data_IF_676408539981
#
_entry.id   IF_676408539981
#
_cell.length_a   1.000
_cell.length_b   1.000
_cell.length_c   1.000
_cell.angle_alpha   90.00
_cell.angle_beta   90.00
_cell.angle_gamma   90.00
#
_symmetry.space_group_name_H-M   'P 1'
#
loop_
_entity.id
_entity.type
_entity.pdbx_description
1 polymer ?
#
# COMPACT_ATOMS: atom_id res chain seq x y z
N UNK A 1 -10.11 -4.18 3.80
CA UNK A 1 -9.93 -3.55 2.38
C UNK A 1 -8.24 -3.57 2.17
N UNK A 2 -7.68 -4.22 0.66
CA UNK A 2 -6.89 -4.10 0.46
C UNK A 2 -6.99 -3.96 -0.64
N UNK A 3 -5.81 -2.87 -1.54
CA UNK A 3 -5.28 -2.11 -2.46
C UNK A 3 -4.49 -3.22 -3.66
N UNK A 4 -4.33 -2.48 -4.54
CA UNK A 4 -3.59 -3.77 -5.92
C UNK A 4 -2.28 -3.30 -5.44
N UNK A 5 -1.84 -2.00 -5.05
CA UNK A 5 -0.48 -1.71 -4.77
C UNK A 5 0.11 -2.39 -3.22
N UNK A 6 -0.84 -2.88 -2.43
CA UNK A 6 -0.60 -3.50 -1.11
C UNK A 6 -0.61 -4.95 -1.14
N UNK A 7 -0.02 -6.05 -2.15
CA UNK A 7 -0.45 -7.42 -2.02
C UNK A 7 0.43 -8.06 -1.23
N UNK A 8 0.46 -8.07 -0.03
CA UNK A 8 1.04 -8.55 1.14
C UNK A 8 0.69 -9.47 1.96
N UNK A 9 0.87 -10.53 2.27
CA UNK A 9 0.18 -11.82 3.26
C UNK A 9 0.27 -11.54 4.39
N UNK A 10 1.61 -10.10 5.02
CA UNK A 10 2.27 -10.17 6.63
C UNK A 10 1.63 -8.01 6.02
N UNK A 11 0.80 -8.16 5.20
CA UNK A 11 0.26 -6.95 5.77
C UNK A 11 -0.53 -6.40 6.72
N UNK A 12 -0.48 -4.93 7.64
CA UNK A 12 -1.03 -4.79 9.13
C UNK A 12 -2.60 -4.53 8.70
N UNK A 13 -3.24 -4.84 7.91
CA UNK A 13 -4.78 -4.71 7.30
C UNK A 13 -5.08 -5.90 7.67
N UNK A 14 -4.17 -7.59 7.57
CA UNK A 14 -4.65 -8.31 8.22
C UNK A 14 -4.26 -8.85 9.66
N UNK A 15 -4.18 -8.18 10.20
CA UNK A 15 -3.05 -8.37 11.72
C UNK A 15 -5.22 -8.52 12.65
N UNK A 16 -4.69 -9.46 13.53
CA UNK A 16 -6.11 -9.98 14.24
C UNK A 16 -7.56 -10.30 13.16
N UNK A 17 -6.75 -10.51 12.11
CA UNK A 17 -7.99 -11.23 11.13
C UNK A 17 -9.03 -12.45 11.66
N UNK A 18 -10.28 -12.24 12.00
CA UNK A 18 -10.79 -13.43 11.89
C UNK A 18 -11.49 -14.31 10.92
N UNK A 19 -11.12 -15.70 9.96
CA UNK A 19 -11.35 -16.37 9.22
C UNK A 19 -13.06 -16.27 8.76
N UNK A 20 -14.22 -16.29 10.60
CA UNK A 20 -15.21 -16.62 11.21
C UNK A 20 -16.22 -15.34 10.42
N UNK A 21 -15.26 -14.33 11.02
CA UNK A 21 -16.41 -12.89 10.82
C UNK A 21 -15.75 -11.74 9.68
N UNK A 22 -14.60 -11.78 9.58
CA UNK A 22 -13.91 -10.79 8.71
C UNK A 22 -13.76 -10.91 7.21
N UNK A 23 -13.95 -10.26 6.41
CA UNK A 23 -13.69 -10.12 4.84
C UNK A 23 -12.51 -10.04 4.41
N UNK A 24 -12.05 -9.68 3.02
CA UNK A 24 -11.24 -9.25 2.98
C UNK A 24 -11.38 -9.00 1.25
N UNK A 25 -12.11 -7.56 1.20
CA UNK A 25 -12.40 -6.85 0.28
C UNK A 25 -11.82 -6.55 -0.72
N UNK A 26 -11.22 -6.42 -1.88
CA UNK A 26 -10.13 -6.00 -3.12
C UNK A 26 -11.87 -5.62 -4.33
N UNK A 27 -10.73 -4.12 -5.28
CA UNK A 27 -11.28 -4.30 -6.16
C UNK A 27 -10.85 -3.82 -7.68
N UNK A 28 -11.16 -4.29 -8.84
CA UNK A 28 -10.64 -3.70 -9.93
C UNK A 28 -11.04 -2.24 -10.40
N UNK A 29 -10.37 -1.41 -10.21
CA UNK A 29 -11.84 -0.17 -10.85
C UNK A 29 -11.55 0.73 -12.28
N UNK A 30 -12.37 1.14 -12.73
CA UNK A 30 -11.67 1.95 -14.04
C UNK A 30 -10.51 3.08 -13.83
N UNK A 31 -10.79 3.81 -12.54
CA UNK A 31 -9.34 4.84 -11.84
C UNK A 31 -8.25 4.27 -12.31
N UNK A 32 -7.94 2.74 -11.78
CA UNK A 32 -6.74 2.30 -12.17
C UNK A 32 -6.28 2.28 -13.57
N UNK A 33 -7.36 2.10 -14.19
CA UNK A 33 -7.41 1.90 -15.43
C UNK A 33 -7.26 3.37 -16.57
N UNK A 34 -8.15 4.75 -15.61
CA UNK A 34 -8.43 5.85 -16.07
C UNK A 34 -6.72 6.87 -15.49
N UNK A 35 -6.41 6.25 -14.84
CA UNK A 35 -4.52 6.84 -14.27
C UNK A 35 -4.32 6.56 -15.34
N UNK A 36 -4.40 5.34 -15.62
CA UNK A 36 -3.39 4.69 -17.06
C UNK A 36 -3.91 5.42 -18.73
N UNK A 37 -4.76 6.42 -18.57
CA UNK A 37 -5.41 7.25 -18.97
C UNK A 37 -5.07 8.80 -19.12
N UNK A 38 -4.56 9.14 -17.95
CA UNK A 38 -3.93 10.65 -17.34
C UNK A 38 -2.49 10.51 -18.04
N UNK A 39 -2.14 9.22 -17.47
CA UNK A 39 -0.55 9.53 -17.99
C UNK A 39 -0.93 7.35 -18.80
N UNK A 40 -0.31 7.77 -20.08
CA UNK A 40 0.23 6.35 -20.88
C UNK A 40 0.97 5.46 -20.68
N UNK A 41 0.18 4.06 -20.13
CA UNK A 41 0.91 2.91 -19.39
C UNK A 41 1.09 2.13 -20.61
N UNK A 42 2.03 1.30 -20.16
CA UNK A 42 1.84 -0.37 -21.25
C UNK A 42 0.98 -0.99 -21.05
N UNK A 43 0.48 -1.94 -21.86
CA UNK A 43 -0.86 -2.90 -21.34
C UNK A 43 -0.08 -4.02 -20.62
N UNK A 44 1.22 -4.48 -20.98
CA UNK A 44 2.04 -5.39 -20.43
C UNK A 44 1.72 -4.82 -18.77
N UNK A 45 1.76 -3.67 -18.33
CA UNK A 45 1.84 -3.41 -16.49
C UNK A 45 0.51 -3.37 -16.41
N UNK A 46 -0.59 -3.16 -17.16
CA UNK A 46 -2.23 -2.96 -16.55
C UNK A 46 -2.48 -4.57 -16.15
N UNK A 47 -1.99 -5.56 -16.99
CA UNK A 47 -2.20 -6.78 -17.44
C UNK A 47 -1.65 -7.53 -16.09
N UNK A 48 0.02 -7.32 -16.18
CA UNK A 48 0.63 -7.77 -14.60
C UNK A 48 0.16 -6.91 -13.21
N UNK A 49 -0.12 -5.86 -12.91
CA UNK A 49 -1.04 -5.25 -12.10
C UNK A 49 -1.99 -6.29 -11.64
N UNK A 50 -3.28 -6.18 -12.66
CA UNK A 50 -4.81 -7.13 -12.51
C UNK A 50 -4.18 -8.43 -12.07
N UNK A 51 -3.28 -9.19 -12.93
CA UNK A 51 -3.03 -10.16 -12.53
C UNK A 51 -2.64 -10.98 -11.23
N UNK A 52 -1.87 -9.70 -10.75
CA UNK A 52 -1.11 -9.94 -9.59
C UNK A 52 -2.43 -9.67 -8.30
N UNK A 53 -3.17 -9.03 -8.47
CA UNK A 53 -4.53 -8.62 -7.89
C UNK A 53 -5.20 -10.17 -7.47
N UNK A 54 -5.23 -11.02 -8.85
CA UNK A 54 -6.33 -11.84 -8.84
C UNK A 54 -5.54 -13.29 -8.29
N UNK A 55 -4.36 -13.50 -8.74
CA UNK A 55 -3.45 -14.42 -8.04
C UNK A 55 -3.68 -14.10 -6.27
N UNK A 56 -3.25 -12.77 -6.20
CA UNK A 56 -3.38 -12.62 -4.30
C UNK A 56 -5.04 -13.08 -3.75
N UNK A 57 -5.81 -13.07 -4.04
CA UNK A 57 -6.89 -13.17 -4.31
C UNK A 57 -7.41 -14.64 -4.25
N UNK A 58 -6.88 -15.04 -5.14
CA UNK A 58 -6.77 -16.36 -4.97
C UNK A 58 -6.16 -17.22 -3.86
N UNK A 59 -5.21 -16.94 -4.04
CA UNK A 59 -4.22 -17.29 -2.72
C UNK A 59 -4.77 -17.07 -1.23
N UNK A 60 -5.44 -16.08 -1.37
CA UNK A 60 -6.40 -15.67 0.32
C UNK A 60 -7.25 -16.76 0.16
N UNK A 61 -8.28 -16.70 -1.08
CA UNK A 61 -8.86 -18.05 -0.79
C UNK A 61 -8.77 -19.46 -0.15
N UNK A 62 -7.50 -20.14 -1.16
CA UNK A 62 -6.94 -21.12 -0.79
C UNK A 62 -6.81 -21.27 0.87
N UNK A 63 -6.22 -20.27 1.24
CA UNK A 63 -5.78 -19.93 2.80
C UNK A 63 -7.29 -20.02 3.47
N UNK A 64 -8.41 -20.07 3.18
CA UNK A 64 -9.77 -20.23 4.00
C UNK A 64 -10.10 -18.39 4.10
N UNK A 65 -9.57 -17.34 3.35
CA UNK A 65 -9.87 -16.08 3.69
C UNK A 65 -10.59 -16.18 2.78
N UNK A 66 -12.28 -15.42 2.83
CA UNK A 66 -13.13 -14.77 2.42
C UNK A 66 -13.11 -13.67 1.71
N UNK A 67 -13.03 -13.60 0.19
CA UNK A 67 -12.59 -12.81 -0.18
C UNK A 67 -13.32 -12.01 -1.51
N UNK A 68 -13.75 -10.96 -0.95
CA UNK A 68 -15.15 -9.90 -2.09
C UNK A 68 -14.75 -9.05 -2.66
N UNK A 69 -14.19 -9.73 -4.30
CA UNK A 69 -13.62 -9.58 -5.33
C UNK A 69 -14.41 -8.67 -6.12
N UNK A 70 -14.23 -7.54 -6.48
CA UNK A 70 -14.78 -6.99 -7.54
C UNK A 70 -13.96 -6.89 -8.91
N UNK A 71 -14.03 -7.28 -10.12
CA UNK A 71 -13.28 -7.29 -11.61
C UNK A 71 -13.62 -6.32 -12.13
N UNK A 72 -13.27 -5.73 -13.04
CA UNK A 72 -12.55 -4.98 -13.99
C UNK A 72 -13.98 -4.65 -14.63
N UNK A 73 -14.27 -6.12 -15.27
CA UNK A 73 -14.77 -6.36 -16.76
C UNK A 73 -16.56 -7.16 -15.67
N UNK A 74 -17.06 -6.68 -14.31
CA UNK A 74 -17.93 -7.14 -13.71
C UNK A 74 -19.20 -6.31 -14.33
N UNK A 75 -20.23 -6.30 -14.71
CA UNK A 75 -21.34 -5.44 -14.71
C UNK A 75 -21.69 -4.48 -14.21
N UNK A 76 -21.41 -5.52 -12.65
CA UNK A 76 -22.08 -4.48 -11.46
C UNK A 76 -20.70 -3.62 -11.16
N UNK A 77 -19.53 -3.31 -11.37
CA UNK A 77 -18.17 -2.68 -11.12
C UNK A 77 -18.71 -1.20 -11.60
N UNK A 78 -18.43 -0.38 -10.77
CA UNK A 78 -19.26 0.91 -11.02
C UNK A 78 -18.08 2.26 -10.83
N UNK A 79 -16.82 1.41 -11.39
CA UNK A 79 -15.41 2.19 -11.90
C UNK A 79 -14.66 3.33 -11.37
N UNK A 80 -15.00 2.94 -9.48
CA UNK A 80 -14.51 3.89 -8.90
C UNK A 80 -14.32 3.45 -7.56
N UNK A 81 -13.69 3.44 -6.66
CA UNK A 81 -13.05 2.62 -5.45
C UNK A 81 -13.94 3.08 -4.18
N UNK A 82 -14.28 4.78 -4.46
CA UNK A 82 -15.55 5.03 -3.67
C UNK A 82 -16.65 4.51 -3.77
N UNK A 83 -17.14 4.25 -4.88
CA UNK A 83 -18.89 3.64 -5.33
C UNK A 83 -18.90 2.35 -5.08
N UNK A 84 -17.37 1.72 -5.69
CA UNK A 84 -17.53 0.25 -5.09
C UNK A 84 -17.27 -0.23 -3.46
N UNK A 85 -16.92 1.10 -2.79
CA UNK A 85 -16.57 0.49 -0.91
C UNK A 85 -18.01 1.49 -0.55
N UNK A 86 -18.98 1.81 -1.15
CA UNK A 86 -20.35 2.38 -0.65
C UNK A 86 -20.96 1.12 -0.97
N UNK A 87 -20.62 0.45 -2.33
CA UNK A 87 -21.65 -0.76 -2.48
C UNK A 87 -21.64 -1.88 -1.71
N UNK A 88 -20.05 -2.06 -1.54
CA UNK A 88 -19.65 -3.08 -0.60
C UNK A 88 -19.99 -2.76 1.11
N UNK A 89 -19.93 -1.76 1.67
CA UNK A 89 -20.08 -1.62 3.03
C UNK A 89 -21.82 -1.60 3.07
N UNK A 90 -22.80 -0.85 2.04
CA UNK A 90 -24.14 -0.89 2.05
C UNK A 90 -24.49 -2.53 1.93
N UNK A 91 -24.08 -3.46 1.69
CA UNK A 91 -23.74 -5.26 1.55
C UNK A 91 -23.63 -6.19 2.69
N UNK A 92 -22.34 -5.67 2.62
CA UNK A 92 -21.40 -6.21 3.85
C UNK A 92 -21.94 -6.13 5.31
N UNK A 93 -22.22 -4.14 5.61
CA UNK A 93 -22.35 -3.85 6.99
C UNK A 93 -21.31 -4.29 7.52
N UNK A 94 -20.48 -3.64 7.56
CA UNK A 94 -19.08 -4.12 8.57
C UNK A 94 -19.04 -2.89 9.54
N UNK A 95 -18.69 -3.78 10.76
CA UNK A 95 -18.83 -2.76 11.98
C UNK A 95 -17.56 -1.45 11.90
N UNK A 96 -16.47 -2.00 11.08
CA UNK A 96 -15.28 -1.33 11.15
C UNK A 96 -14.68 -1.46 9.52
N UNK A 97 -13.93 -0.58 9.23
CA UNK A 97 -13.08 -1.10 8.09
C UNK A 97 -11.69 -0.58 8.35
N UNK A 98 -10.63 -2.14 7.88
CA UNK A 98 -9.57 -1.58 8.20
C UNK A 98 -8.61 -1.91 6.74
N UNK A 99 -7.65 -0.91 6.48
CA UNK A 99 -7.15 -0.43 5.53
C UNK A 99 -5.40 -0.15 5.89
N UNK A 100 -4.46 -0.70 4.98
CA UNK A 100 -3.25 0.12 4.90
C UNK A 100 -2.91 1.32 4.50
N UNK A 101 -2.84 2.23 5.04
CA UNK A 101 -2.78 3.78 4.73
C UNK A 101 -2.23 3.45 3.51
N UNK A 102 -3.31 4.20 2.33
CA UNK A 102 -2.81 4.05 0.52
C UNK A 102 -1.73 4.90 0.31
N UNK A 103 -0.85 4.54 -0.45
CA UNK A 103 0.43 5.30 -0.94
C UNK A 103 -0.02 6.61 -1.94
N UNK A 104 -0.94 6.79 -2.55
CA UNK A 104 -1.33 7.65 -2.76
C UNK A 104 -2.48 8.80 -2.19
N UNK A 105 -1.99 9.71 -1.74
CA UNK A 105 -2.65 10.55 -1.41
C UNK A 105 -4.27 11.08 -1.79
N UNK A 106 -4.71 10.95 -2.93
CA UNK A 106 -6.05 11.97 -2.93
C UNK A 106 -6.76 10.29 -2.54
N UNK A 107 -6.45 8.84 -3.08
CA UNK A 107 -7.32 7.49 -2.54
C UNK A 107 -7.00 7.56 -1.34
N UNK A 108 -6.13 7.83 -0.45
CA UNK A 108 -6.45 8.00 1.37
C UNK A 108 -7.77 8.99 1.45
N UNK A 109 -7.64 9.92 1.13
CA UNK A 109 -8.70 11.36 1.38
C UNK A 109 -10.06 11.00 1.05
N UNK A 110 -10.11 10.37 -0.01
CA UNK A 110 -11.60 9.79 -0.65
C UNK A 110 -12.47 8.42 0.07
N UNK A 111 -11.09 7.96 0.58
CA UNK A 111 -11.69 6.44 1.67
C UNK A 111 -11.72 7.51 3.14
N UNK A 112 -10.78 8.28 3.27
CA UNK A 112 -11.31 8.99 5.00
C UNK A 112 -13.20 9.67 4.62
N UNK A 113 -12.87 9.93 3.58
CA UNK A 113 -14.59 11.08 3.01
C UNK A 113 -15.32 10.03 3.37
N UNK A 114 -15.30 8.54 2.39
CA UNK A 114 -16.69 7.75 2.31
C UNK A 114 -16.67 7.19 3.48
N UNK A 115 -15.40 6.41 4.46
CA UNK A 115 -15.68 5.92 5.57
C UNK A 115 -16.98 7.18 6.42
N UNK A 116 -16.82 8.35 6.47
CA UNK A 116 -16.65 9.16 7.26
C UNK A 116 -18.37 9.68 6.86
N UNK A 117 -18.70 9.68 5.66
CA UNK A 117 -19.73 9.94 5.57
C UNK A 117 -20.97 8.53 4.82
N UNK A 118 -20.47 7.06 5.45
CA UNK A 118 -21.01 6.01 5.38
C UNK A 118 -21.23 5.59 6.91
N UNK A 119 -20.52 6.70 7.23
CA UNK A 119 -20.84 6.79 9.50
C UNK A 119 -20.33 5.23 9.58
N UNK A 120 -18.94 4.70 8.63
CA UNK A 120 -18.37 3.29 9.39
C UNK A 120 -16.90 4.16 9.63
N UNK A 121 -16.47 3.41 10.53
CA UNK A 121 -15.47 3.47 11.34
C UNK A 121 -13.81 3.05 10.56
N UNK A 122 -12.92 4.06 9.94
CA UNK A 122 -12.08 3.58 9.64
C UNK A 122 -10.60 3.50 10.49
N UNK A 123 -10.12 2.19 10.82
CA UNK A 123 -8.99 2.09 10.92
C UNK A 123 -7.98 1.80 9.96
N UNK A 124 -6.89 2.95 9.86
CA UNK A 124 -5.74 3.22 8.78
C UNK A 124 -4.39 2.58 9.62
N UNK A 125 -3.80 1.62 9.14
CA UNK A 125 -2.48 1.28 9.68
C UNK A 125 -1.78 1.53 8.91
N UNK A 126 -0.51 1.61 9.72
CA UNK A 126 0.85 1.85 9.21
C UNK A 126 1.14 1.22 7.94
N UNK A 127 2.06 1.46 7.06
CA UNK A 127 2.21 0.22 5.93
C UNK A 127 3.69 -0.02 6.15
N UNK A 128 4.03 -1.60 6.53
CA UNK A 128 5.11 -2.16 6.72
C UNK A 128 5.50 -2.91 5.64
N UNK A 129 5.36 -2.33 4.51
CA UNK A 129 5.95 -3.02 3.02
C UNK A 129 7.15 -1.75 3.24
N UNK A 130 7.39 -0.86 3.97
CA UNK A 130 8.53 0.31 3.35
C UNK A 130 9.50 -0.38 4.60
N UNK A 131 10.69 -0.28 4.11
CA UNK A 131 11.79 0.01 5.59
C UNK A 131 11.61 1.54 6.44
N UNK A 132 11.20 2.28 5.91
CA UNK A 132 11.36 3.56 6.20
C UNK A 132 9.86 4.04 6.66
N UNK A 133 9.20 4.29 8.23
CA UNK A 133 8.15 5.13 8.39
C UNK A 133 7.91 6.31 8.34
N UNK A 134 6.97 6.91 8.49
CA UNK A 134 6.49 8.42 8.33
C UNK A 134 7.22 9.08 9.59
N UNK A 135 7.13 8.54 10.96
CA UNK A 135 7.67 8.93 12.02
C UNK A 135 9.72 8.50 12.11
N UNK A 136 9.91 8.10 11.42
CA UNK A 136 11.31 7.69 11.16
C UNK A 136 12.21 9.03 10.18
N UNK A 137 11.08 9.07 8.97
CA UNK A 137 11.38 10.48 7.97
C UNK A 137 11.15 11.48 9.15
N UNK A 138 10.23 11.76 9.44
CA UNK A 138 9.75 13.33 10.34
C UNK A 138 11.00 13.65 11.68
N UNK A 139 11.14 11.84 12.29
CA UNK A 139 12.21 12.42 13.05
C UNK A 139 13.78 12.73 12.24
N UNK A 140 14.12 12.60 11.37
CA UNK A 140 15.36 12.40 10.49
C UNK A 140 15.27 13.82 10.01
N UNK A 141 14.03 14.45 9.60
CA UNK A 141 13.82 16.19 8.93
C UNK A 141 13.96 16.72 10.02
N UNK A 142 13.51 16.49 11.30
CA UNK A 142 13.47 17.39 12.34
C UNK A 142 14.99 18.56 12.57
N UNK A 143 15.04 19.54 12.56
CA UNK A 143 15.52 20.58 12.79
C UNK A 143 16.20 20.94 11.73
N UNK A 144 16.07 19.87 10.40
CA UNK A 144 17.21 20.05 9.39
C UNK A 144 16.88 20.95 8.44
N UNK A 145 17.83 22.33 7.59
CA UNK A 145 17.39 23.06 6.94
C UNK A 145 17.63 22.67 5.41
N UNK A 146 18.46 21.38 5.36
CA UNK A 146 18.70 20.64 4.09
C UNK A 146 18.55 18.95 4.23
N UNK A 147 17.45 18.85 3.45
CA UNK A 147 17.22 17.14 3.60
C UNK A 147 17.82 16.55 2.46
N UNK A 148 18.70 15.66 2.61
CA UNK A 148 19.79 15.21 1.79
C UNK A 148 19.26 13.34 2.10
N UNK A 149 19.03 12.45 1.04
CA UNK A 149 18.24 11.02 0.62
C UNK A 149 19.46 9.84 1.60
N UNK A 150 20.73 10.67 1.15
CA UNK A 150 21.79 9.92 1.89
C UNK A 150 22.02 9.56 2.71
N UNK A 151 21.95 10.41 3.53
CA UNK A 151 21.49 10.79 5.27
C UNK A 151 20.59 10.08 5.89
N UNK A 152 19.62 10.02 5.60
CA UNK A 152 18.32 9.18 5.72
C UNK A 152 19.11 7.66 5.43
N UNK A 153 19.03 7.41 3.86
CA UNK A 153 19.52 5.85 3.57
C UNK A 153 20.55 5.52 4.47
N UNK A 154 21.75 6.12 5.11
CA UNK A 154 22.45 5.79 6.60
C UNK A 154 21.61 5.10 7.39
N UNK A 155 20.85 5.97 8.41
CA UNK A 155 19.99 5.78 9.13
C UNK A 155 19.46 4.57 9.37
N UNK A 156 19.00 4.33 8.30
CA UNK A 156 17.94 3.50 7.54
C UNK A 156 18.56 1.90 7.71
N UNK A 157 19.83 1.99 7.03
CA UNK A 157 20.86 0.68 6.92
C UNK A 157 21.29 0.60 8.16
N UNK A 158 21.46 1.87 8.94
CA UNK A 158 21.99 0.94 10.37
C UNK A 158 21.23 0.82 11.39
N UNK A 159 19.75 1.33 11.60
CA UNK A 159 19.04 0.83 11.44
C UNK A 159 18.07 -0.48 11.44
N UNK A 160 18.51 -1.37 10.30
CA UNK A 160 17.73 -2.29 9.85
C UNK A 160 19.10 -3.22 9.33
N UNK A 161 20.29 -2.97 9.85
CA UNK A 161 21.53 -3.77 9.74
C UNK A 161 22.10 -4.01 8.41
N UNK A 162 21.39 -3.50 7.23
CA UNK A 162 21.36 -3.48 5.89
C UNK A 162 22.98 -3.42 5.69
N UNK A 163 23.55 -4.57 5.20
CA UNK A 163 25.30 -4.21 4.79
C UNK A 163 25.97 -3.69 5.82
N UNK A 164 25.84 -3.83 7.06
CA UNK A 164 26.76 -3.95 8.70
C UNK A 164 27.02 -4.17 8.71
N UNK A 165 28.04 -4.08 9.43
CA UNK A 165 29.22 -5.11 10.26
C UNK A 165 29.87 -4.60 11.64
N UNK A 166 29.28 -5.00 12.48
CA UNK A 166 29.87 -4.23 14.00
C UNK A 166 29.66 -2.33 14.28
N UNK A 167 28.76 -2.46 13.11
CA UNK A 167 28.06 -0.67 13.67
C UNK A 167 28.73 -0.17 12.24
N UNK A 168 29.37 -0.49 11.54
CA UNK A 168 30.09 0.22 10.75
C UNK A 168 29.49 -0.14 9.02
N UNK A 169 29.12 0.21 7.99
CA UNK A 169 29.31 0.00 6.48
C UNK A 169 30.19 -1.18 6.28
N UNK A 170 29.63 -1.98 5.55
CA UNK A 170 30.62 -3.07 4.85
C UNK A 170 31.41 -2.80 4.04
N UNK A 171 32.84 -2.86 4.15
CA UNK A 171 33.50 -2.27 3.03
C UNK A 171 34.40 -0.98 4.07
N UNK A 172 34.06 -0.70 4.95
CA UNK A 172 34.15 0.75 5.67
C UNK A 172 34.11 2.03 5.31
N UNK A 173 33.33 2.03 4.03
CA UNK A 173 32.60 3.32 3.18
C UNK A 173 31.21 3.24 3.62
N UNK A 174 30.61 4.59 3.43
CA UNK A 174 29.10 5.04 2.67
C UNK A 174 28.86 4.64 1.47
N UNK A 175 29.81 5.33 0.75
CA UNK A 175 29.73 5.82 -0.63
C UNK A 175 31.04 5.33 -1.43
N UNK A 176 30.66 4.53 -2.32
CA UNK A 176 32.09 3.99 -3.16
C UNK A 176 31.54 5.01 -4.61
N UNK A 177 30.76 5.50 -4.67
CA UNK A 177 30.43 6.41 -6.15
C UNK A 177 31.12 7.69 -6.55
N UNK A 178 31.74 8.16 -5.11
CA UNK A 178 32.14 9.50 -4.82
C UNK A 178 32.97 9.87 -5.79
N UNK A 179 34.18 9.35 -6.52
CA UNK A 179 34.86 9.59 -7.58
C UNK A 179 34.32 9.29 -9.02
N UNK A 180 32.93 8.74 -9.26
CA UNK A 180 32.61 9.01 -10.44
C UNK A 180 31.71 10.21 -10.66
N UNK A 181 31.15 11.14 -9.49
CA UNK A 181 30.78 12.31 -10.00
C UNK A 181 31.75 13.29 -9.85
N UNK A 182 32.91 13.30 -10.24
CA UNK A 182 34.03 14.55 -10.64
C UNK A 182 34.11 14.89 -11.82
N UNK A 183 33.43 15.61 -12.20
CA UNK A 183 33.44 16.28 -13.98
C UNK A 183 35.27 16.62 -13.98
#
# INVERSE_FOLDING_TARGET
>A
LILGDQLDRHSAALDGFDASLDRVWMAEVAEVAAESTKVWVHKARIVTFLAAMRHFAERLCTEGVMVDYRKLDDAENRGSFVTELEAAVARLKPEKLIMVEAGEWQVREDFRAAAKRLGVTLDEREDRHFMASHADFEKHAKGRKQLRMEFFYREMRAKHGVLMDAGKPVGGEWNYDSENRKS
#
